data_IF_578545411423
#
_entry.id   IF_578545411423
#
_cell.length_a   1.000
_cell.length_b   1.000
_cell.length_c   1.000
_cell.angle_alpha   90.00
_cell.angle_beta   90.00
_cell.angle_gamma   90.00
#
_symmetry.space_group_name_H-M   'P 1'
#
loop_
_entity.id
_entity.type
_entity.pdbx_description
1 polymer ?
#
# COMPACT_ATOMS: atom_id res chain seq x y z
N UNK A 1 -16.78 7.61 -0.09
CA UNK A 1 -16.81 6.15 0.16
C UNK A 1 -18.07 4.94 0.47
N UNK A 2 -17.93 6.08 2.21
CA UNK A 2 -19.19 5.91 2.82
C UNK A 2 -20.79 5.74 2.71
N UNK A 3 -20.46 6.91 1.87
CA UNK A 3 -21.61 7.47 0.96
C UNK A 3 -22.21 6.77 0.05
N UNK A 4 -21.54 6.03 -0.74
CA UNK A 4 -22.02 5.19 -1.80
C UNK A 4 -21.79 4.00 -1.54
N UNK A 5 -21.30 3.21 -0.78
CA UNK A 5 -21.83 2.47 0.18
C UNK A 5 -23.16 2.42 0.73
N UNK A 6 -24.00 3.46 1.32
CA UNK A 6 -24.87 3.58 2.04
C UNK A 6 -26.04 3.47 1.04
N UNK A 7 -26.02 4.85 -0.26
CA UNK A 7 -26.69 4.51 -1.30
C UNK A 7 -26.73 3.27 -2.17
N UNK A 8 -25.89 2.40 -2.11
CA UNK A 8 -25.72 0.66 -2.88
C UNK A 8 -26.90 0.17 -1.75
N UNK A 9 -26.53 0.12 -0.15
CA UNK A 9 -27.16 -0.54 0.51
C UNK A 9 -28.76 0.09 0.52
N UNK A 10 -28.81 1.11 0.84
CA UNK A 10 -30.62 1.86 0.14
C UNK A 10 -31.29 1.25 -0.55
N UNK A 11 -30.81 1.13 -1.51
CA UNK A 11 -30.80 0.40 -3.21
C UNK A 11 -30.95 -0.86 -3.41
N UNK A 12 -30.95 -1.70 -2.45
CA UNK A 12 -31.07 -2.91 -2.41
C UNK A 12 -30.03 -4.02 -3.42
N UNK A 13 -28.98 -3.15 -3.40
CA UNK A 13 -28.57 -4.12 -4.96
C UNK A 13 -27.56 -5.44 -4.19
N UNK A 14 -27.67 -6.49 -4.98
CA UNK A 14 -27.17 -7.72 -4.75
C UNK A 14 -26.02 -7.92 -4.24
N UNK A 15 -25.32 -7.07 -4.33
CA UNK A 15 -23.46 -7.53 -3.89
C UNK A 15 -22.93 -5.62 -4.09
N UNK A 16 -21.68 -5.78 -3.10
CA UNK A 16 -20.82 -4.10 -3.38
C UNK A 16 -19.25 -4.79 -3.61
N UNK A 17 -19.02 -4.61 -4.66
CA UNK A 17 -16.94 -4.50 -4.73
C UNK A 17 -16.60 -3.23 -4.09
N UNK A 18 -15.67 -2.80 -3.49
CA UNK A 18 -15.16 -1.98 -2.73
C UNK A 18 -13.77 -1.82 -3.03
N UNK A 19 -12.96 -1.26 -3.50
CA UNK A 19 -11.99 -0.79 -3.33
C UNK A 19 -11.40 0.50 -2.23
N UNK A 20 -11.38 0.25 -1.35
CA UNK A 20 -11.23 1.15 0.32
C UNK A 20 -9.47 2.12 -0.13
N UNK A 21 -10.10 3.10 -0.35
CA UNK A 21 -9.09 4.67 -0.22
C UNK A 21 -8.76 4.53 1.19
N UNK A 22 -9.40 4.35 2.16
CA UNK A 22 -8.24 3.97 3.73
C UNK A 22 -9.53 2.78 4.50
N UNK A 23 -8.33 2.21 4.95
CA UNK A 23 -9.21 0.61 5.22
C UNK A 23 -9.88 0.63 6.65
N UNK A 24 -9.92 1.71 7.15
CA UNK A 24 -10.75 2.24 8.45
C UNK A 24 -12.14 2.88 8.26
N UNK A 25 -11.81 3.73 7.57
CA UNK A 25 -12.76 5.38 7.19
C UNK A 25 -14.19 4.12 6.54
N UNK A 26 -13.56 3.41 5.92
CA UNK A 26 -14.78 2.35 4.78
C UNK A 26 -15.25 1.68 5.69
N UNK A 27 -15.16 1.08 6.97
CA UNK A 27 -15.25 -0.16 7.85
C UNK A 27 -17.26 0.01 8.16
N UNK A 28 -17.40 1.36 8.85
CA UNK A 28 -18.77 2.10 8.75
C UNK A 28 -19.89 1.62 7.84
N UNK A 29 -18.68 1.88 6.79
CA UNK A 29 -20.02 1.47 5.45
C UNK A 29 -20.46 -0.17 5.19
N UNK A 30 -19.15 -0.69 5.03
CA UNK A 30 -18.98 -2.21 5.08
C UNK A 30 -19.86 -2.78 6.33
N UNK A 31 -20.25 -2.28 7.32
CA UNK A 31 -21.14 -2.94 8.94
C UNK A 31 -22.29 -3.09 8.29
N UNK A 32 -22.59 -1.52 7.63
CA UNK A 32 -24.33 -0.73 7.43
C UNK A 32 -24.36 -2.02 6.41
N UNK A 33 -23.75 -2.50 5.20
CA UNK A 33 -24.06 -3.76 3.90
C UNK A 33 -24.36 -4.97 4.77
N UNK A 34 -23.60 -4.86 5.27
CA UNK A 34 -23.32 -6.65 6.32
C UNK A 34 -24.91 -6.71 7.13
N UNK A 35 -25.22 -5.90 7.46
CA UNK A 35 -26.47 -5.47 8.35
C UNK A 35 -28.14 -5.78 7.87
N UNK A 36 -27.67 -5.24 6.14
CA UNK A 36 -28.74 -5.86 4.81
C UNK A 36 -28.50 -7.45 4.24
N UNK A 37 -27.36 -7.89 5.13
CA UNK A 37 -27.35 -9.03 4.87
C UNK A 37 -27.12 -9.19 2.98
N UNK A 38 -26.24 -7.58 2.59
CA UNK A 38 -25.25 -7.66 1.45
C UNK A 38 -24.07 -7.86 1.31
N UNK A 39 -23.83 -8.96 0.73
CA UNK A 39 -21.94 -9.17 0.91
C UNK A 39 -21.12 -7.72 -0.15
N UNK A 40 -20.11 -7.71 0.89
CA UNK A 40 -19.15 -6.67 0.30
C UNK A 40 -17.99 -7.83 0.03
N UNK A 41 -17.38 -7.11 -1.14
CA UNK A 41 -16.08 -8.10 -1.17
C UNK A 41 -15.31 -6.61 -1.72
N UNK A 42 -14.02 -7.11 -0.71
CA UNK A 42 -13.16 -5.93 -0.77
C UNK A 42 -12.32 -6.19 -2.56
N UNK A 43 -11.28 -5.02 -2.72
CA UNK A 43 -10.68 -5.28 -3.92
C UNK A 43 -9.54 -5.05 -3.58
N UNK A 44 -8.33 -5.22 -4.30
CA UNK A 44 -6.99 -4.66 -4.21
C UNK A 44 -6.58 -4.16 -2.46
N UNK A 45 -7.59 -3.69 -1.81
CA UNK A 45 -7.19 -2.75 -0.36
C UNK A 45 -8.14 -3.73 0.30
N UNK A 46 -7.87 -3.94 2.05
CA UNK A 46 -8.33 -4.58 3.18
C UNK A 46 -9.18 -3.68 3.79
N UNK A 47 -10.28 -3.98 4.70
CA UNK A 47 -11.00 -3.44 5.16
C UNK A 47 -11.26 -3.50 6.52
N UNK A 48 -10.65 -2.83 7.48
CA UNK A 48 -10.44 -2.69 8.77
C UNK A 48 -11.80 -2.80 9.29
N UNK A 49 -12.02 -3.59 10.95
CA UNK A 49 -13.14 -3.72 11.73
C UNK A 49 -14.26 -4.12 11.01
N UNK A 50 -14.25 -4.64 10.06
CA UNK A 50 -15.71 -5.01 9.31
C UNK A 50 -15.48 -6.06 8.47
N UNK A 51 -16.34 -6.86 7.90
CA UNK A 51 -16.42 -8.26 7.26
C UNK A 51 -16.30 -8.13 6.33
N UNK A 52 -15.49 -8.64 5.34
CA UNK A 52 -16.07 -8.95 3.85
C UNK A 52 -16.21 -10.21 3.29
N UNK A 53 -17.43 -10.57 2.53
CA UNK A 53 -16.91 -12.14 1.88
C UNK A 53 -15.98 -12.39 1.59
N UNK A 54 -14.91 -11.38 0.72
CA UNK A 54 -13.73 -11.46 0.36
C UNK A 54 -12.88 -10.94 0.57
N UNK A 55 -11.45 -10.64 0.17
CA UNK A 55 -11.22 -10.03 -0.29
C UNK A 55 -9.65 -10.28 -1.56
N UNK A 56 -10.12 -10.11 -2.75
CA UNK A 56 -9.37 -9.97 -3.87
C UNK A 56 -8.17 -9.23 -3.82
N UNK A 57 -6.98 -9.75 -3.45
CA UNK A 57 -6.33 -8.73 -3.85
C UNK A 57 -4.55 -9.50 -4.25
N UNK A 58 -3.61 -8.26 -4.58
CA UNK A 58 -2.18 -9.83 -4.65
C UNK A 58 -1.43 -9.37 -3.26
N UNK A 59 -0.65 -10.89 -2.99
CA UNK A 59 -0.05 -10.64 -1.52
C UNK A 59 1.21 -9.51 -1.58
N UNK A 60 0.97 -8.45 -1.09
CA UNK A 60 1.96 -7.44 -1.31
C UNK A 60 3.07 -7.65 -0.12
N UNK A 61 2.65 -8.53 0.50
CA UNK A 61 4.04 -9.07 1.56
C UNK A 61 5.19 -10.02 0.85
N UNK A 62 4.55 -10.83 0.06
CA UNK A 62 5.26 -11.48 -1.54
C UNK A 62 6.05 -10.56 -2.14
N UNK A 63 5.01 -9.91 -2.71
CA UNK A 63 5.58 -8.60 -3.64
C UNK A 63 6.63 -7.89 -2.91
N UNK A 64 6.41 -7.21 -1.66
CA UNK A 64 7.68 -6.47 -1.04
C UNK A 64 8.60 -7.30 -0.90
N UNK A 65 8.95 -8.35 -1.02
CA UNK A 65 10.05 -8.86 -0.92
C UNK A 65 10.63 -9.26 -1.99
N UNK A 66 9.83 -9.23 -3.28
CA UNK A 66 10.25 -9.86 -4.45
C UNK A 66 10.96 -8.76 -5.19
N UNK A 67 10.43 -7.26 -3.97
CA UNK A 67 10.60 -5.76 -4.51
C UNK A 67 12.57 -5.58 -4.07
N UNK A 68 12.41 -6.41 -2.78
CA UNK A 68 13.71 -6.30 -2.12
C UNK A 68 15.06 -7.10 -2.96
N UNK A 69 14.34 -8.45 -3.20
CA UNK A 69 15.27 -9.05 -3.59
C UNK A 69 15.58 -8.64 -5.44
N UNK A 70 14.48 -8.02 -6.20
CA UNK A 70 15.06 -7.77 -7.41
C UNK A 70 15.99 -6.08 -6.92
N UNK A 71 15.74 -5.45 -6.03
CA UNK A 71 16.49 -4.10 -5.48
C UNK A 71 18.05 -4.99 -5.95
N UNK A 72 18.17 -5.61 -4.37
CA UNK A 72 19.09 -5.96 -4.03
C UNK A 72 20.17 -6.54 -4.92
N UNK A 73 19.42 -7.37 -6.07
CA UNK A 73 20.25 -8.35 -7.31
C UNK A 73 20.54 -6.82 -8.18
N UNK A 74 19.91 -5.80 -8.38
CA UNK A 74 20.33 -4.76 -9.23
C UNK A 74 21.91 -3.79 -8.34
N UNK A 75 21.88 -3.71 -7.38
CA UNK A 75 22.36 -3.25 -6.71
C UNK A 75 23.89 -4.19 -6.32
N UNK A 76 23.93 -5.57 -6.72
CA UNK A 76 24.92 -6.10 -6.39
C UNK A 76 24.83 -6.44 -4.60
N UNK A 77 23.86 -6.81 -3.75
CA UNK A 77 23.92 -6.76 -2.37
C UNK A 77 24.53 -5.84 -1.66
N UNK A 78 25.07 -4.57 -2.16
CA UNK A 78 25.32 -3.33 -1.01
C UNK A 78 24.76 -2.01 -1.78
N UNK A 79 24.78 -0.83 -1.07
CA UNK A 79 24.25 0.74 -1.29
C UNK A 79 23.92 0.98 -0.22
N UNK A 80 22.80 2.38 -0.61
CA UNK A 80 22.36 3.46 0.53
C UNK A 80 20.81 3.40 -0.52
N UNK A 81 19.88 2.99 0.18
CA UNK A 81 18.59 3.21 -0.51
C UNK A 81 17.93 3.98 0.09
N UNK A 82 16.90 4.75 -0.87
CA UNK A 82 15.56 5.52 -0.13
C UNK A 82 14.31 4.95 -0.20
N UNK A 83 13.23 4.88 0.41
CA UNK A 83 11.86 4.49 0.37
C UNK A 83 11.02 5.53 0.14
N UNK A 84 10.47 5.64 -0.69
CA UNK A 84 8.59 6.18 -1.01
C UNK A 84 7.51 5.26 -0.57
N UNK A 85 7.01 6.04 0.52
CA UNK A 85 5.40 5.15 1.20
C UNK A 85 4.02 5.70 0.52
N UNK A 86 3.75 4.81 0.46
CA UNK A 86 2.32 4.82 0.30
C UNK A 86 1.26 5.74 0.32
N UNK A 87 -0.05 6.29 0.86
CA UNK A 87 -0.66 6.52 1.73
C UNK A 87 -0.90 5.49 2.77
N UNK A 88 -0.69 6.56 4.24
CA UNK A 88 -0.64 5.65 5.32
C UNK A 88 -1.97 5.29 5.62
N UNK A 89 -2.31 4.47 6.38
CA UNK A 89 -3.89 4.04 6.80
C UNK A 89 -4.22 2.64 5.66
N UNK A 90 -3.29 2.54 3.86
CA UNK A 90 -3.70 2.01 3.25
C UNK A 90 -2.89 0.29 3.21
N UNK A 91 -3.91 -0.82 3.61
CA UNK A 91 -3.37 -2.03 3.54
C UNK A 91 -2.21 -2.54 2.91
N UNK A 92 -2.04 -2.01 1.40
CA UNK A 92 -1.10 -2.09 0.53
C UNK A 92 0.50 -1.51 0.53
N UNK A 93 0.01 -0.17 1.34
CA UNK A 93 1.47 0.56 1.54
C UNK A 93 1.91 -0.01 2.59
N UNK A 94 1.31 -0.85 3.83
CA UNK A 94 2.15 -0.98 4.98
C UNK A 94 2.49 -2.79 4.61
N UNK A 95 1.88 -3.77 3.62
CA UNK A 95 2.49 -4.67 3.30
C UNK A 95 3.28 -5.23 2.52
N UNK A 96 3.43 -3.97 2.23
CA UNK A 96 4.35 -3.83 0.72
C UNK A 96 5.66 -3.34 1.32
N UNK A 97 5.53 -2.16 2.09
CA UNK A 97 6.76 -1.73 2.77
C UNK A 97 6.91 -2.83 4.31
N UNK A 98 6.43 -3.80 4.91
CA UNK A 98 7.03 -5.00 5.93
C UNK A 98 7.82 -6.02 5.07
N UNK A 99 6.93 -6.22 3.72
CA UNK A 99 7.23 -7.24 2.93
C UNK A 99 8.86 -7.22 2.25
N UNK A 100 9.12 -5.84 1.79
CA UNK A 100 10.33 -5.49 1.69
C UNK A 100 11.36 -4.93 2.48
N UNK A 101 11.30 -4.22 3.82
CA UNK A 101 11.48 -4.46 4.75
C UNK A 101 12.37 -6.00 5.53
N UNK A 102 11.66 -6.70 5.48
CA UNK A 102 11.69 -8.38 5.42
C UNK A 102 12.78 -8.93 4.69
N UNK A 103 12.79 -8.79 3.16
CA UNK A 103 13.42 -9.32 2.51
C UNK A 103 14.75 -9.06 2.19
N UNK A 104 15.00 -7.04 2.94
CA UNK A 104 16.25 -6.63 3.35
C UNK A 104 16.84 -7.01 4.52
N UNK A 105 16.85 -8.07 5.25
CA UNK A 105 17.74 -8.56 6.03
C UNK A 105 18.53 -9.77 5.39
N UNK A 106 17.97 -9.96 4.07
CA UNK A 106 18.95 -10.72 3.66
C UNK A 106 20.22 -10.23 2.95
N UNK A 107 20.37 -8.90 2.94
CA UNK A 107 21.34 -7.68 2.27
C UNK A 107 21.54 -7.02 2.88
N UNK A 108 22.56 -7.00 4.68
CA UNK A 108 22.98 -6.58 5.18
C UNK A 108 23.37 -5.18 5.21
N UNK A 109 23.86 -5.21 3.75
CA UNK A 109 25.00 -4.23 3.19
C UNK A 109 24.19 -3.13 2.43
N UNK A 110 23.10 -3.59 2.05
CA UNK A 110 22.02 -2.28 1.89
C UNK A 110 21.43 -1.44 3.08
N UNK A 111 21.58 0.01 2.66
CA UNK A 111 21.12 0.58 3.90
C UNK A 111 19.99 1.70 3.57
N UNK A 112 19.36 1.59 4.05
CA UNK A 112 17.63 2.30 4.32
C UNK A 112 17.79 3.70 4.66
N UNK A 113 18.39 4.47 3.90
CA UNK A 113 19.18 6.07 4.38
C UNK A 113 17.74 7.03 4.38
N UNK A 114 16.97 6.88 3.88
CA UNK A 114 15.66 7.96 4.49
C UNK A 114 14.33 6.52 3.91
N UNK A 115 13.26 7.46 5.13
CA UNK A 115 11.85 7.03 4.30
C UNK A 115 10.77 7.93 3.95
N UNK A 116 9.84 8.72 2.89
CA UNK A 116 9.34 9.33 3.55
C UNK A 116 7.63 9.48 2.63
N UNK A 117 6.86 9.20 2.70
CA UNK A 117 5.14 9.16 2.47
C UNK A 117 5.59 10.44 1.20
N UNK A 118 4.65 9.83 -0.29
CA UNK A 118 4.77 10.18 -1.27
C UNK A 118 3.28 10.09 -1.90
N UNK A 119 2.77 9.63 -0.34
CA UNK A 119 0.82 8.95 -0.70
C UNK A 119 0.09 8.66 -2.24
N UNK A 120 1.05 7.76 -2.80
CA UNK A 120 0.32 7.37 -4.20
C UNK A 120 0.27 8.44 -4.96
N UNK A 121 0.41 9.87 -4.63
CA UNK A 121 0.89 11.50 -6.21
C UNK A 121 1.65 11.14 -6.50
N UNK A 122 1.79 11.29 -7.78
CA UNK A 122 2.78 11.52 -9.17
C UNK A 122 3.20 12.54 -8.44
N UNK A 123 2.84 13.96 -8.18
CA UNK A 123 3.49 14.87 -7.85
C UNK A 123 4.26 15.05 -6.66
N UNK A 124 3.32 14.73 -5.67
CA UNK A 124 4.54 14.35 -4.41
C UNK A 124 5.60 13.58 -4.74
N UNK A 125 5.55 12.01 -4.75
CA UNK A 125 6.26 11.62 -5.35
C UNK A 125 8.08 12.35 -6.05
N UNK A 126 7.48 13.43 -7.41
CA UNK A 126 8.66 13.97 -7.62
C UNK A 126 8.85 14.85 -6.79
N UNK A 127 8.41 15.70 -5.63
CA UNK A 127 9.06 16.31 -4.64
C UNK A 127 9.83 15.73 -4.37
N UNK A 128 9.02 14.72 -3.49
CA UNK A 128 9.95 13.91 -2.17
C UNK A 128 11.00 13.06 -2.59
N UNK A 129 11.50 12.62 -4.25
CA UNK A 129 12.36 12.37 -4.84
C UNK A 129 13.36 12.97 -4.82
N UNK A 130 12.74 14.39 -5.75
CA UNK A 130 13.88 15.65 -5.31
C UNK A 130 15.00 15.53 -4.39
N UNK A 131 14.24 15.72 -3.37
CA UNK A 131 14.47 16.23 -1.97
C UNK A 131 15.29 15.33 -1.59
N UNK A 132 14.78 13.99 -1.83
CA UNK A 132 15.68 12.71 -1.34
C UNK A 132 17.09 13.20 -1.76
N UNK A 133 16.97 12.95 -3.18
CA UNK A 133 18.34 12.66 -4.35
C UNK A 133 19.57 13.95 -3.30
N UNK A 134 19.33 15.28 -3.36
CA UNK A 134 19.73 16.45 -2.93
C UNK A 134 20.15 16.14 -1.66
N UNK A 135 19.64 15.58 -0.77
CA UNK A 135 19.64 15.61 0.50
C UNK A 135 20.67 14.32 0.87
N UNK A 136 20.64 13.53 -0.04
CA UNK A 136 21.71 11.83 0.31
C UNK A 136 22.30 11.72 -1.06
N UNK A 137 22.62 12.13 -1.87
CA UNK A 137 23.61 12.56 -2.82
C UNK A 137 24.75 10.78 -3.05
N UNK A 138 24.41 10.24 -2.25
CA UNK A 138 24.93 8.66 -2.35
C UNK A 138 23.72 7.16 -2.88
N UNK A 139 22.80 8.15 -3.60
CA UNK A 139 21.71 7.06 -2.78
C UNK A 139 21.78 6.35 -4.22
N UNK A 140 21.57 4.70 -4.18
CA UNK A 140 21.89 4.03 -5.74
C UNK A 140 20.69 3.40 -5.92
N UNK A 141 19.76 3.57 -4.88
CA UNK A 141 18.39 3.00 -5.56
C UNK A 141 17.24 3.04 -4.49
N UNK A 142 16.05 3.20 -5.34
CA UNK A 142 14.67 3.39 -4.80
C UNK A 142 13.87 2.29 -4.73
N UNK A 143 13.08 2.43 -3.48
CA UNK A 143 12.03 1.53 -3.38
C UNK A 143 10.78 2.12 -3.40
N UNK A 144 9.62 2.25 -4.54
CA UNK A 144 8.20 2.71 -4.34
C UNK A 144 7.05 1.92 -3.82
N UNK A 145 6.42 2.22 -2.43
CA UNK A 145 5.50 1.41 -2.18
C UNK A 145 4.46 1.49 -3.68
N UNK A 146 4.72 1.87 -4.66
CA UNK A 146 4.18 2.34 -5.98
C UNK A 146 2.92 2.05 -6.17
N UNK A 147 1.71 3.21 -6.29
CA UNK A 147 0.26 2.94 -7.36
C UNK A 147 0.70 3.87 -8.37
N UNK A 148 0.54 5.07 -8.37
CA UNK A 148 0.88 6.44 -8.90
C UNK A 148 1.87 7.24 -9.04
N UNK A 149 2.90 6.69 -8.15
CA UNK A 149 3.90 7.88 -7.77
C UNK A 149 5.67 7.00 -8.56
#
# INVERSE_FOLDING_TARGET
>A
QANQLQNFTSSGVSSIIVNPVDSDAVGPGVRSANKADIPVIAADRGVNKADTATLVASDNVAGGKLAADALADKLGGKGSIVILQGTAGTSASRERGAGFAEGLKAYPDIKVVAKQPADFDRTKGLDVMTNLIQSHPGVTGVFAENDEM
#
